data_IF_784078245235
#
_entry.id   IF_784078245235
#
_cell.length_a   1.000
_cell.length_b   1.000
_cell.length_c   1.000
_cell.angle_alpha   90.00
_cell.angle_beta   90.00
_cell.angle_gamma   90.00
#
_symmetry.space_group_name_H-M   'P 1'
#
loop_
_entity.id
_entity.type
_entity.pdbx_description
1 polymer ?
#
# COMPACT_ATOMS: atom_id res chain seq x y z
N UNK A 1 5.47 -6.56 37.63
CA UNK A 1 6.49 -7.64 36.78
C UNK A 1 6.10 -6.99 35.18
N UNK A 2 6.77 -6.10 34.73
CA UNK A 2 6.96 -5.93 33.26
C UNK A 2 7.11 -7.38 32.21
N UNK A 3 5.82 -7.63 31.89
CA UNK A 3 5.73 -8.38 30.91
C UNK A 3 6.44 -8.40 30.21
N UNK A 4 7.81 -9.62 29.56
CA UNK A 4 8.28 -9.34 28.75
C UNK A 4 8.02 -9.52 27.36
N UNK A 5 8.75 -8.31 26.65
CA UNK A 5 8.13 -8.02 25.43
C UNK A 5 7.99 -9.13 24.31
N UNK A 6 7.69 -10.02 23.67
CA UNK A 6 7.53 -11.00 22.92
C UNK A 6 7.59 -10.92 21.40
N UNK A 7 7.26 -9.30 20.80
CA UNK A 7 7.62 -8.81 19.81
C UNK A 7 8.67 -7.90 19.67
N UNK A 8 9.39 -7.83 18.54
CA UNK A 8 9.29 -6.70 17.48
C UNK A 8 9.17 -6.13 16.22
N UNK A 9 9.33 -4.92 16.31
CA UNK A 9 8.81 -4.58 15.18
C UNK A 9 9.94 -3.65 13.58
N UNK A 10 10.56 -4.09 12.84
CA UNK A 10 11.15 -3.42 11.96
C UNK A 10 10.65 -2.51 11.84
N UNK A 11 11.28 -1.66 12.08
CA UNK A 11 10.71 0.64 11.25
C UNK A 11 11.39 1.25 10.55
N UNK A 12 12.64 0.33 10.05
CA UNK A 12 13.69 1.03 9.43
C UNK A 12 13.55 1.64 8.20
N UNK A 13 12.25 1.40 7.36
CA UNK A 13 11.88 1.99 6.16
C UNK A 13 11.02 3.49 6.73
N UNK A 14 10.18 2.72 7.53
CA UNK A 14 9.46 3.69 8.17
C UNK A 14 9.71 5.39 8.91
N UNK A 15 10.89 4.59 9.94
CA UNK A 15 11.78 5.97 10.29
C UNK A 15 12.26 7.33 9.15
N UNK A 16 13.40 5.81 8.33
CA UNK A 16 13.72 6.73 7.18
C UNK A 16 12.73 7.85 6.77
N UNK A 17 11.24 7.03 6.33
CA UNK A 17 10.61 8.47 5.48
C UNK A 17 10.23 9.53 6.19
N UNK A 18 10.06 8.63 7.57
CA UNK A 18 9.91 10.61 8.36
C UNK A 18 11.33 11.04 8.37
N UNK A 19 11.62 10.94 8.51
CA UNK A 19 13.56 11.72 8.42
C UNK A 19 13.62 12.38 7.31
N UNK A 20 13.18 11.43 5.78
CA UNK A 20 13.02 12.20 4.73
C UNK A 20 12.12 13.38 4.46
N UNK A 21 10.69 13.69 5.24
CA UNK A 21 9.94 14.36 5.49
C UNK A 21 8.94 13.96 4.43
N UNK A 22 8.68 12.28 4.01
CA UNK A 22 7.68 11.84 3.49
C UNK A 22 6.85 11.35 3.76
N UNK A 23 5.25 11.40 3.24
CA UNK A 23 4.40 10.88 3.95
C UNK A 23 4.13 9.16 3.60
N UNK A 24 3.50 8.44 4.18
CA UNK A 24 3.51 6.93 4.56
C UNK A 24 3.01 6.42 2.94
N UNK A 25 2.94 5.57 2.81
CA UNK A 25 2.30 5.32 1.78
C UNK A 25 1.66 3.69 1.98
N UNK A 26 1.20 3.32 1.03
CA UNK A 26 0.56 1.75 1.19
C UNK A 26 1.13 0.94 2.13
N UNK A 27 1.95 0.42 1.93
CA UNK A 27 3.44 -0.32 3.03
C UNK A 27 3.79 0.26 4.07
N UNK A 28 3.69 1.85 3.86
CA UNK A 28 4.02 2.19 5.47
C UNK A 28 2.90 2.48 6.17
N UNK A 29 1.98 2.79 6.35
CA UNK A 29 0.08 2.14 6.73
C UNK A 29 0.07 0.98 7.15
N UNK A 30 0.42 -0.01 6.71
CA UNK A 30 0.02 -1.64 7.30
C UNK A 30 1.50 -1.52 8.38
N UNK A 31 2.48 -1.11 7.75
CA UNK A 31 3.59 -1.29 9.46
C UNK A 31 2.92 -0.21 10.58
N UNK A 32 2.10 0.91 9.82
CA UNK A 32 1.50 1.41 11.05
C UNK A 32 -0.08 1.16 11.37
N UNK A 33 -0.56 0.06 11.01
CA UNK A 33 -1.46 -0.58 11.50
C UNK A 33 -0.74 -1.89 12.83
N UNK A 34 0.49 -2.29 12.37
CA UNK A 34 1.24 -3.34 13.16
C UNK A 34 1.42 -2.43 14.36
N UNK A 35 1.71 -1.43 14.29
CA UNK A 35 2.44 -0.56 15.31
C UNK A 35 1.15 -0.53 15.94
N UNK A 36 -0.14 0.00 15.80
CA UNK A 36 -0.93 0.10 17.01
C UNK A 36 -1.76 -0.65 17.16
N UNK A 37 -1.82 -1.88 16.76
CA UNK A 37 -2.21 -3.12 17.42
C UNK A 37 -1.32 -3.69 18.25
N UNK A 38 -0.09 -3.18 18.16
CA UNK A 38 1.25 -3.93 19.18
C UNK A 38 1.69 -3.43 20.09
N UNK A 39 1.10 -1.77 20.04
CA UNK A 39 1.96 -0.94 21.10
C UNK A 39 2.72 -1.14 22.29
N UNK A 40 1.87 -2.12 23.10
CA UNK A 40 2.11 -2.40 24.61
C UNK A 40 2.59 -3.58 24.66
N UNK A 41 2.85 -4.26 23.46
CA UNK A 41 3.87 -5.79 23.52
C UNK A 41 4.76 -5.43 22.41
N UNK A 42 5.54 -4.84 21.62
CA UNK A 42 6.25 -4.62 20.92
C UNK A 42 7.58 -3.40 21.61
N UNK A 43 8.04 -4.24 20.66
CA UNK A 43 9.60 -3.26 20.89
C UNK A 43 10.04 -2.79 19.45
N UNK A 44 10.53 -1.72 19.39
CA UNK A 44 11.32 -0.96 17.93
C UNK A 44 12.40 -1.86 17.63
N UNK A 45 12.69 -2.14 16.59
CA UNK A 45 13.73 -2.23 15.60
C UNK A 45 14.33 -1.44 14.13
N UNK A 46 15.31 -0.94 14.44
CA UNK A 46 15.23 0.09 12.93
C UNK A 46 17.33 -0.31 12.96
N UNK A 47 17.25 -0.02 11.71
CA UNK A 47 18.79 0.14 11.04
C UNK A 47 19.11 1.74 10.95
N UNK A 48 20.18 2.04 11.31
CA UNK A 48 20.56 3.59 11.14
C UNK A 48 22.27 2.81 10.33
N UNK A 49 22.05 3.38 9.19
CA UNK A 49 23.15 2.79 8.07
C UNK A 49 23.92 1.34 8.34
N UNK A 50 24.37 0.93 9.21
CA UNK A 50 25.05 -0.81 8.99
C UNK A 50 24.65 -0.88 10.76
N UNK A 51 24.33 -0.14 11.59
CA UNK A 51 24.10 -0.37 13.11
C UNK A 51 22.89 -0.87 13.37
N UNK A 52 22.43 -1.65 13.74
CA UNK A 52 21.12 -1.80 14.37
C UNK A 52 20.64 -1.31 15.67
N UNK A 53 19.45 -1.22 15.90
CA UNK A 53 19.13 -0.60 17.44
C UNK A 53 18.23 -1.12 17.80
N UNK A 54 17.81 -1.87 19.13
CA UNK A 54 16.74 -2.12 19.84
C UNK A 54 16.09 -0.96 20.82
N UNK A 55 15.16 -0.58 21.07
CA UNK A 55 14.64 0.58 22.12
C UNK A 55 14.25 -0.74 23.24
N UNK A 56 14.52 0.11 24.46
CA UNK A 56 13.32 -0.47 25.86
C UNK A 56 11.81 -0.23 25.13
N UNK A 57 10.83 -0.85 26.15
CA UNK A 57 10.13 -0.83 25.35
C UNK A 57 9.55 0.32 25.54
N UNK A 58 9.38 1.52 27.14
CA UNK A 58 9.03 2.57 27.47
C UNK A 58 9.65 3.77 25.99
N UNK A 59 10.68 3.09 25.75
CA UNK A 59 10.81 3.97 24.41
C UNK A 59 10.42 4.03 22.96
N UNK A 60 9.99 2.80 22.80
CA UNK A 60 9.08 2.10 22.01
C UNK A 60 7.64 3.00 21.77
N UNK A 61 7.17 2.59 22.72
CA UNK A 61 5.87 3.29 23.38
C UNK A 61 5.78 4.44 22.65
N UNK A 62 7.00 5.57 23.12
CA UNK A 62 7.53 7.07 22.79
C UNK A 62 7.26 7.01 21.59
N UNK A 63 8.36 6.54 20.92
CA UNK A 63 8.36 6.47 19.21
C UNK A 63 7.15 6.42 18.43
N UNK A 64 6.00 5.04 19.09
CA UNK A 64 5.11 5.16 18.61
C UNK A 64 3.98 6.32 18.74
N UNK A 65 3.97 6.89 19.71
CA UNK A 65 2.97 8.06 20.35
C UNK A 65 3.85 9.05 19.24
N UNK A 66 5.02 9.39 19.21
CA UNK A 66 5.14 10.44 18.22
C UNK A 66 4.78 10.48 16.87
N UNK A 67 5.53 9.06 16.27
CA UNK A 67 4.61 9.24 14.61
C UNK A 67 3.17 8.32 14.46
N UNK A 68 2.69 8.95 15.35
CA UNK A 68 0.80 9.08 15.08
C UNK A 68 0.54 10.50 15.27
N UNK A 69 1.06 11.09 16.19
CA UNK A 69 1.19 12.11 16.80
C UNK A 69 0.81 13.41 15.58
N UNK A 70 -0.46 14.42 15.49
CA UNK A 70 -0.64 15.31 14.60
C UNK A 70 0.62 16.03 14.82
N UNK A 71 1.76 16.35 16.13
CA UNK A 71 2.37 17.28 16.61
C UNK A 71 3.50 16.74 15.92
N UNK A 72 3.75 15.46 15.25
CA UNK A 72 4.92 15.43 14.58
C UNK A 72 5.96 16.03 14.18
N UNK A 73 6.83 15.81 14.79
CA UNK A 73 8.09 17.18 13.65
C UNK A 73 9.51 16.20 13.56
N UNK A 74 9.96 16.44 12.46
CA UNK A 74 11.73 15.94 12.62
C UNK A 74 12.42 16.20 13.45
N UNK A 75 12.52 17.17 14.39
CA UNK A 75 13.34 17.20 14.96
C UNK A 75 13.00 16.64 16.87
N UNK A 76 12.02 16.22 16.73
CA UNK A 76 11.22 15.18 18.00
C UNK A 76 11.72 13.92 17.66
N UNK A 77 11.67 13.37 16.86
CA UNK A 77 12.30 12.37 16.12
C UNK A 77 13.63 12.12 15.89
N UNK A 78 14.49 13.19 15.60
CA UNK A 78 15.78 13.21 15.90
C UNK A 78 16.32 12.91 16.91
N UNK A 79 15.60 13.95 17.98
CA UNK A 79 15.79 13.51 19.62
C UNK A 79 15.47 12.43 19.99
N UNK A 80 14.65 11.56 19.55
CA UNK A 80 14.20 10.33 20.17
C UNK A 80 15.19 9.78 20.14
N UNK A 81 15.67 9.13 18.58
CA UNK A 81 16.75 8.47 18.10
C UNK A 81 17.77 8.94 18.53
N UNK A 82 18.78 9.87 18.71
CA UNK A 82 19.91 9.77 19.30
C UNK A 82 20.10 9.58 20.51
N UNK A 83 19.23 9.96 21.45
CA UNK A 83 18.87 9.19 22.77
C UNK A 83 19.06 7.91 22.91
N UNK A 84 18.57 7.68 21.93
CA UNK A 84 17.91 5.97 21.95
C UNK A 84 19.57 5.19 21.91
N UNK A 85 20.07 6.00 20.56
CA UNK A 85 21.41 5.05 20.24
C UNK A 85 22.73 4.82 21.08
N UNK A 86 22.69 6.28 21.79
CA UNK A 86 23.61 6.40 23.42
C UNK A 86 23.45 5.48 24.45
N UNK A 87 22.04 5.09 24.80
CA UNK A 87 21.41 4.56 25.41
C UNK A 87 21.49 2.84 25.45
N UNK A 88 21.30 2.50 24.42
CA UNK A 88 20.74 0.90 24.34
C UNK A 88 21.09 0.17 23.09
N UNK A 89 22.07 -0.76 23.71
CA UNK A 89 22.09 -2.51 22.91
C UNK A 89 20.98 -3.17 24.15
N UNK A 90 20.00 -3.06 24.33
CA UNK A 90 19.72 -4.19 25.07
C UNK A 90 19.52 -5.43 24.00
N UNK A 91 20.48 -6.26 23.77
CA UNK A 91 20.11 -7.32 23.25
C UNK A 91 19.83 -8.72 24.19
N UNK A 92 19.66 -7.93 25.89
CA UNK A 92 18.82 -9.39 25.95
C UNK A 92 17.71 -9.03 26.45
N UNK A 93 16.69 -10.35 26.56
CA UNK A 93 16.19 -10.88 26.48
C UNK A 93 14.76 -10.66 24.95
N UNK A 94 15.25 -10.33 23.63
CA UNK A 94 15.01 -10.82 22.66
C UNK A 94 14.83 -11.91 21.86
N UNK A 95 15.67 -13.35 22.36
CA UNK A 95 15.99 -14.37 21.72
C UNK A 95 14.52 -15.29 21.94
N UNK A 96 13.61 -15.70 20.70
CA UNK A 96 12.69 -15.90 20.64
C UNK A 96 11.70 -14.91 20.69
N UNK A 97 11.54 -14.12 20.50
CA UNK A 97 10.66 -13.13 20.02
C UNK A 97 10.36 -13.23 18.91
N UNK A 98 9.23 -12.74 18.74
CA UNK A 98 8.55 -12.90 17.32
C UNK A 98 9.20 -11.33 16.58
N UNK A 99 9.46 -11.37 15.67
CA UNK A 99 10.38 -10.07 14.92
C UNK A 99 9.32 -9.75 13.19
N UNK A 100 8.78 -9.22 13.91
CA UNK A 100 8.20 -8.47 12.22
C UNK A 100 8.65 -7.50 11.27
N UNK A 101 8.55 -7.93 10.18
CA UNK A 101 9.58 -7.12 8.92
C UNK A 101 8.20 -7.04 7.94
N UNK A 102 7.27 -5.80 7.95
CA UNK A 102 6.23 -5.94 7.20
C UNK A 102 6.48 -4.91 5.98
N UNK A 103 8.02 -4.36 5.60
CA UNK A 103 8.21 -3.60 4.64
C UNK A 103 9.03 -4.10 3.51
N UNK A 104 9.46 -5.36 3.95
CA UNK A 104 10.90 -5.53 2.92
C UNK A 104 12.48 -4.90 3.16
N UNK A 105 12.09 -4.05 4.24
CA UNK A 105 13.44 -3.15 4.37
C UNK A 105 14.49 -4.19 4.50
N UNK A 106 15.93 -4.15 4.21
CA UNK A 106 16.72 -4.78 4.65
C UNK A 106 16.93 -5.94 4.38
N UNK A 107 15.93 -6.83 3.76
CA UNK A 107 16.13 -8.61 3.56
C UNK A 107 17.08 -8.75 2.39
N UNK A 108 17.25 -7.79 1.34
CA UNK A 108 18.20 -7.99 0.05
C UNK A 108 19.49 -8.03 0.72
N UNK A 109 20.07 -7.61 2.20
CA UNK A 109 21.12 -7.61 2.78
C UNK A 109 21.61 -8.66 2.86
N UNK A 110 22.62 -9.20 2.89
CA UNK A 110 23.41 -10.65 3.18
C UNK A 110 23.67 -10.63 4.81
N UNK A 111 23.97 -8.85 5.45
CA UNK A 111 24.41 -8.36 6.59
C UNK A 111 23.36 -8.53 7.42
N UNK A 112 21.99 -8.23 6.87
CA UNK A 112 20.67 -8.23 7.81
C UNK A 112 20.19 -9.76 7.97
N UNK A 113 20.17 -11.14 7.08
CA UNK A 113 20.39 -12.30 7.55
C UNK A 113 21.46 -12.46 8.77
N UNK A 114 22.32 -12.48 8.93
CA UNK A 114 23.35 -12.67 9.48
C UNK A 114 22.99 -12.26 11.15
N UNK A 115 22.68 -11.07 10.58
CA UNK A 115 22.12 -10.51 12.04
C UNK A 115 20.77 -11.22 12.60
N UNK A 116 19.92 -11.63 11.41
CA UNK A 116 18.78 -12.09 12.58
C UNK A 116 19.01 -13.23 13.10
N UNK A 117 19.61 -13.96 12.88
CA UNK A 117 20.40 -15.49 13.10
C UNK A 117 20.98 -15.18 14.31
N UNK A 118 21.99 -14.30 14.44
CA UNK A 118 23.03 -13.86 15.79
C UNK A 118 21.68 -13.29 16.87
N UNK A 119 20.63 -12.77 16.72
CA UNK A 119 19.19 -12.03 17.84
C UNK A 119 18.75 -13.40 18.12
N UNK A 120 19.29 -14.76 17.09
CA UNK A 120 17.97 -15.47 17.75
C UNK A 120 16.48 -15.39 17.55
N UNK A 121 15.73 -14.60 17.12
CA UNK A 121 14.49 -13.84 16.79
C UNK A 121 14.11 -15.29 15.93
N UNK A 122 12.65 -14.85 15.48
CA UNK A 122 12.06 -16.18 15.04
C UNK A 122 10.56 -14.72 14.06
N UNK A 123 11.57 -14.40 12.83
CA UNK A 123 11.04 -13.70 11.69
C UNK A 123 9.53 -13.94 10.92
N UNK A 124 9.06 -13.41 11.58
CA UNK A 124 8.05 -13.27 10.49
C UNK A 124 7.36 -12.30 9.40
N UNK A 125 7.14 -12.40 8.07
CA UNK A 125 7.32 -11.25 6.77
C UNK A 125 5.64 -11.17 6.30
N UNK A 126 5.78 -10.00 6.01
CA UNK A 126 4.76 -9.83 4.99
C UNK A 126 5.35 -9.43 3.90
N UNK A 127 4.40 -10.38 2.87
CA UNK A 127 4.86 -9.89 1.93
C UNK A 127 3.63 -9.69 0.68
N UNK A 128 4.02 -8.35 0.18
CA UNK A 128 3.02 -7.49 -0.66
C UNK A 128 2.66 -8.60 -2.09
N UNK A 129 3.32 -8.26 -2.75
CA UNK A 129 3.36 -8.80 -4.03
C UNK A 129 5.27 -9.26 -4.74
N UNK A 130 4.85 -10.05 -5.37
CA UNK A 130 6.24 -10.79 -6.75
C UNK A 130 6.51 -9.39 -7.84
N UNK A 131 5.55 -8.52 -8.14
CA UNK A 131 5.56 -7.47 -8.74
C UNK A 131 6.93 -7.81 -9.72
N UNK A 132 7.90 -7.42 -8.93
CA UNK A 132 9.09 -6.81 -9.52
C UNK A 132 9.71 -7.81 -10.00
N UNK A 133 9.45 -9.16 -9.68
CA UNK A 133 10.04 -10.11 -10.54
C UNK A 133 8.67 -10.70 -11.53
N UNK A 134 7.85 -10.92 -11.68
CA UNK A 134 7.09 -11.16 -12.36
C UNK A 134 6.85 -10.27 -14.07
N UNK A 135 7.15 -8.97 -13.27
CA UNK A 135 6.96 -7.71 -14.44
C UNK A 135 8.42 -6.58 -14.10
N UNK A 136 9.60 -7.24 -14.71
CA UNK A 136 10.53 -6.19 -14.25
C UNK A 136 10.46 -5.16 -15.11
N UNK A 137 9.63 -4.85 -16.25
CA UNK A 137 9.67 -3.66 -17.21
C UNK A 137 9.00 -2.52 -16.35
N UNK A 138 8.26 -3.04 -15.71
CA UNK A 138 7.33 -1.59 -14.77
C UNK A 138 7.86 -1.61 -13.58
N UNK A 139 8.86 -1.73 -13.25
CA UNK A 139 10.09 -1.55 -12.25
C UNK A 139 11.04 -0.83 -12.49
N UNK A 140 11.83 -0.12 -11.22
CA UNK A 140 13.35 0.30 -11.16
C UNK A 140 14.11 -0.68 -11.50
N UNK A 141 15.36 0.53 -12.35
CA UNK A 141 16.37 -1.33 -12.58
C UNK A 141 16.97 -1.61 -11.50
N UNK A 142 17.25 -3.15 -11.81
CA UNK A 142 17.50 -4.32 -10.74
C UNK A 142 16.51 -4.33 -9.68
N UNK A 143 15.27 -3.97 -9.60
CA UNK A 143 14.41 -4.29 -8.62
C UNK A 143 14.12 -5.42 -8.41
N UNK A 144 13.84 -6.75 -9.55
CA UNK A 144 13.94 -7.71 -9.59
C UNK A 144 14.94 -8.50 -9.16
N UNK A 145 16.45 -8.52 -9.27
CA UNK A 145 17.47 -8.97 -8.88
C UNK A 145 17.43 -8.97 -7.18
N UNK A 146 16.92 -7.89 -6.50
CA UNK A 146 16.83 -6.98 -5.19
C UNK A 146 15.63 -7.80 -4.46
N UNK A 147 14.27 -7.91 -5.34
CA UNK A 147 13.71 -9.09 -4.58
C UNK A 147 13.35 -10.32 -4.84
N UNK A 148 14.38 -10.75 -5.92
CA UNK A 148 14.61 -12.54 -5.14
C UNK A 148 15.56 -12.50 -3.64
N UNK A 149 16.45 -11.85 -3.66
CA UNK A 149 17.06 -11.63 -2.66
C UNK A 149 16.53 -11.12 -1.11
N UNK A 150 15.63 -10.63 -1.55
CA UNK A 150 14.40 -10.59 -0.74
C UNK A 150 13.59 -11.62 -0.08
N UNK A 151 13.32 -12.03 -1.62
CA UNK A 151 12.43 -13.25 -1.26
C UNK A 151 13.24 -14.86 -0.78
N UNK A 152 14.26 -15.04 -1.21
CA UNK A 152 15.13 -15.40 -0.72
C UNK A 152 15.38 -15.56 0.99
N UNK A 153 15.70 -14.59 1.35
CA UNK A 153 15.67 -14.08 2.68
C UNK A 153 14.88 -14.81 3.54
N UNK A 154 13.44 -14.49 2.94
CA UNK A 154 12.27 -14.71 3.37
C UNK A 154 12.15 -16.12 3.92
N UNK A 155 12.24 -16.89 2.51
CA UNK A 155 12.44 -18.26 2.67
C UNK A 155 13.29 -18.97 3.46
N UNK A 156 14.92 -18.84 3.79
CA UNK A 156 15.60 -19.02 4.30
C UNK A 156 15.70 -18.87 5.87
N UNK A 157 14.88 -17.76 6.57
CA UNK A 157 14.87 -17.44 7.55
C UNK A 157 13.87 -17.54 8.58
N UNK A 158 12.46 -17.61 7.76
CA UNK A 158 11.23 -16.65 7.90
C UNK A 158 10.67 -18.00 8.69
N UNK A 159 10.28 -17.88 10.41
CA UNK A 159 9.31 -19.03 10.68
C UNK A 159 7.99 -18.90 10.39
N UNK A 160 7.38 -17.45 9.45
CA UNK A 160 6.07 -17.06 8.78
C UNK A 160 6.38 -16.50 7.79
N UNK A 161 5.77 -16.63 6.67
CA UNK A 161 5.21 -15.43 5.89
C UNK A 161 4.08 -15.37 6.02
N UNK A 162 3.21 -13.66 5.83
CA UNK A 162 1.98 -13.88 5.55
C UNK A 162 2.15 -13.03 4.02
N UNK A 163 0.82 -13.08 3.49
CA UNK A 163 0.84 -12.33 2.33
C UNK A 163 -1.22 -11.51 2.54
N UNK A 164 -1.03 -10.86 1.71
CA UNK A 164 -2.69 -10.12 1.66
C UNK A 164 -3.29 -10.59 1.04
N UNK A 165 -3.02 -11.55 0.08
CA UNK A 165 -4.41 -12.17 -1.20
C UNK A 165 -3.79 -13.58 -0.98
N UNK A 166 -4.58 -14.32 -1.51
CA UNK A 166 -4.21 -15.46 -2.17
C UNK A 166 -3.68 -15.78 -3.06
N UNK A 167 -3.70 -14.51 -4.01
CA UNK A 167 -3.46 -14.29 -4.97
C UNK A 167 -1.44 -13.75 -4.95
N UNK A 168 -1.31 -13.12 -4.28
CA UNK A 168 0.14 -13.55 -3.72
C UNK A 168 0.74 -14.59 -3.37
N UNK A 169 0.24 -15.49 -2.42
CA UNK A 169 0.09 -16.83 -1.82
C UNK A 169 0.70 -17.72 -3.02
N UNK A 170 -0.18 -17.55 -4.02
CA UNK A 170 0.00 -18.45 -5.25
C UNK A 170 1.33 -18.13 -5.86
N UNK A 171 1.54 -17.14 -5.65
CA UNK A 171 2.60 -16.17 -6.85
C UNK A 171 3.87 -16.60 -5.91
N UNK A 172 4.00 -16.94 -4.69
CA UNK A 172 4.89 -17.37 -3.52
C UNK A 172 5.51 -18.80 -3.94
N UNK A 173 4.08 -19.62 -3.71
CA UNK A 173 4.39 -20.76 -3.79
C UNK A 173 4.86 -21.12 -4.83
N UNK A 174 4.59 -20.76 -6.17
CA UNK A 174 4.78 -20.78 -7.90
C UNK A 174 6.33 -20.61 -7.33
N UNK A 175 7.12 -19.15 -6.85
CA UNK A 175 8.00 -19.18 -7.06
C UNK A 175 8.88 -19.83 -5.84
N UNK A 176 8.49 -20.35 -4.63
CA UNK A 176 9.13 -21.29 -4.13
C UNK A 176 9.37 -22.72 -4.85
N UNK A 177 8.37 -23.51 -5.27
CA UNK A 177 8.27 -24.80 -6.04
C UNK A 177 9.58 -24.49 -7.08
N UNK A 178 9.36 -23.67 -7.92
CA UNK A 178 10.49 -23.47 -9.17
C UNK A 178 12.05 -23.15 -8.66
N UNK A 179 12.38 -22.39 -7.77
CA UNK A 179 13.52 -22.39 -6.92
C UNK A 179 14.01 -23.29 -6.03
N UNK A 180 12.85 -23.90 -5.76
CA UNK A 180 13.10 -25.42 -4.63
C UNK A 180 13.56 -25.14 -2.89
N UNK A 181 12.72 -24.06 -3.20
CA UNK A 181 13.23 -23.51 -1.41
C UNK A 181 11.69 -24.05 -0.82
N UNK A 182 11.89 -24.62 0.29
CA UNK A 182 11.51 -24.84 1.50
C UNK A 182 10.13 -23.52 1.73
N UNK A 183 8.87 -24.11 1.97
CA UNK A 183 7.79 -22.64 2.31
C UNK A 183 7.65 -23.01 3.61
N UNK A 184 8.26 -21.64 4.32
CA UNK A 184 7.60 -21.39 5.93
C UNK A 184 6.29 -22.00 6.27
N UNK A 185 5.43 -21.83 7.28
CA UNK A 185 4.13 -21.46 7.02
C UNK A 185 3.47 -20.25 6.63
N UNK A 186 2.60 -20.29 5.86
CA UNK A 186 1.78 -18.86 5.39
C UNK A 186 0.17 -18.95 6.05
N UNK A 187 0.33 -17.20 5.98
CA UNK A 187 -1.58 -16.83 6.16
C UNK A 187 -1.22 -15.96 5.13
N UNK A 188 -2.55 -16.26 4.85
CA UNK A 188 -3.43 -14.86 4.07
C UNK A 188 -4.25 -14.02 4.54
N UNK A 189 -3.70 -12.93 5.04
CA UNK A 189 -4.61 -11.77 5.95
C UNK A 189 -4.84 -10.44 5.25
N UNK A 190 -6.33 -10.60 4.38
CA UNK A 190 -6.36 -8.88 4.23
C UNK A 190 -6.60 -7.75 4.42
N UNK A 191 -5.79 -6.93 3.69
CA UNK A 191 -5.23 -5.68 4.83
C UNK A 191 -6.76 -5.26 4.28
N UNK A 192 -6.24 -3.82 5.36
CA UNK A 192 -7.76 -2.82 5.53
C UNK A 192 -7.44 -1.79 5.32
N UNK A 193 -8.27 -0.88 5.21
CA UNK A 193 -7.41 1.00 5.09
C UNK A 193 -7.93 1.26 6.74
N UNK A 194 -7.00 2.59 7.22
CA UNK A 194 -7.18 3.48 8.27
C UNK A 194 -8.72 3.68 8.16
N UNK A 195 -9.10 4.50 9.45
CA UNK A 195 -10.67 4.69 9.47
C UNK A 195 -10.28 6.50 9.26
N UNK A 196 -10.55 6.26 7.74
CA UNK A 196 -10.82 7.59 6.79
C UNK A 196 -12.40 7.93 7.10
N UNK A 197 -12.60 9.63 7.71
CA UNK A 197 -13.43 9.96 8.30
C UNK A 197 -13.82 11.16 7.33
N UNK A 198 -14.85 11.41 6.56
CA UNK A 198 -15.45 12.68 5.74
C UNK A 198 -15.99 13.35 7.06
N UNK A 199 -14.82 14.38 7.37
CA UNK A 199 -15.26 15.64 8.02
C UNK A 199 -15.97 16.54 7.67
N UNK A 200 -15.47 17.37 5.88
CA UNK A 200 -16.36 18.24 5.56
C UNK A 200 -17.09 17.32 4.16
N UNK A 201 -18.26 17.52 3.87
CA UNK A 201 -19.12 16.53 3.09
C UNK A 201 -19.30 17.94 1.68
N UNK A 202 -18.36 18.61 1.46
CA UNK A 202 -19.08 19.96 0.58
C UNK A 202 -17.98 19.45 -0.89
N UNK A 203 -18.72 19.43 -1.62
CA UNK A 203 -18.13 18.36 -2.74
C UNK A 203 -17.20 19.48 -3.44
N UNK A 204 -15.69 18.96 -4.18
CA UNK A 204 -14.53 19.38 -4.47
C UNK A 204 -14.98 20.44 -5.72
N UNK A 205 -15.43 19.57 -6.56
CA UNK A 205 -16.50 20.02 -8.21
C UNK A 205 -17.37 20.55 -8.59
N UNK A 206 -18.03 21.44 -9.28
CA UNK A 206 -19.64 20.99 -9.11
C UNK A 206 -19.43 20.26 -10.61
N UNK A 207 -18.25 19.53 -11.01
CA UNK A 207 -18.90 19.29 -13.10
C UNK A 207 -18.66 17.86 -12.42
N UNK A 208 -18.93 16.73 -13.46
CA UNK A 208 -18.54 15.33 -12.84
C UNK A 208 -17.16 14.87 -12.98
N UNK A 209 -17.01 14.32 -12.20
CA UNK A 209 -15.45 13.61 -11.96
C UNK A 209 -15.18 12.62 -11.91
N UNK A 210 -14.12 11.72 -12.43
CA UNK A 210 -13.57 10.75 -12.30
C UNK A 210 -12.32 10.51 -11.11
N UNK A 211 -11.89 9.67 -10.19
CA UNK A 211 -10.63 9.90 -9.52
C UNK A 211 -9.53 8.70 -10.04
N UNK A 212 -8.28 8.86 -10.11
CA UNK A 212 -7.39 7.97 -10.26
C UNK A 212 -6.62 8.00 -8.82
N UNK A 213 -6.29 7.24 -8.38
CA UNK A 213 -5.45 7.12 -7.21
C UNK A 213 -4.05 6.24 -6.80
N UNK A 214 -2.99 6.91 -7.55
CA UNK A 214 -1.64 6.04 -7.22
C UNK A 214 -0.59 7.00 -7.88
N UNK A 215 0.73 6.20 -7.68
CA UNK A 215 2.21 7.37 -7.66
C UNK A 215 1.65 6.77 -9.75
N UNK A 216 2.35 7.97 -9.87
CA UNK A 216 1.72 7.87 -11.81
C UNK A 216 3.36 6.76 -11.85
N UNK A 217 3.68 6.30 -12.35
CA UNK A 217 4.48 4.82 -12.45
C UNK A 217 3.86 4.21 -13.93
N UNK A 218 5.05 3.29 -14.66
CA UNK A 218 4.83 2.70 -15.70
C UNK A 218 2.91 1.58 -15.43
N UNK A 219 2.83 0.67 -14.65
CA UNK A 219 2.65 -0.51 -13.98
C UNK A 219 1.05 0.44 -13.38
N UNK A 220 0.66 1.25 -13.25
CA UNK A 220 -0.69 1.66 -13.27
C UNK A 220 -1.51 2.27 -13.93
N UNK A 221 -0.35 2.89 -15.12
CA UNK A 221 -1.25 2.70 -16.48
C UNK A 221 -2.05 3.93 -17.04
N UNK A 222 -1.37 5.21 -16.19
CA UNK A 222 -1.99 6.58 -16.82
C UNK A 222 -2.05 6.71 -18.08
N UNK A 223 -1.22 6.43 -18.57
CA UNK A 223 -0.94 6.24 -19.79
C UNK A 223 -2.85 6.15 -20.78
N UNK A 224 -3.58 5.07 -20.24
CA UNK A 224 -4.24 4.66 -21.01
C UNK A 224 -5.78 6.00 -21.09
N UNK A 225 -6.01 6.45 -19.59
CA UNK A 225 -6.77 7.38 -19.39
C UNK A 225 -6.48 8.79 -19.70
N UNK A 226 -5.01 9.10 -20.08
CA UNK A 226 -4.98 10.21 -21.04
C UNK A 226 -5.13 10.52 -22.53
N UNK A 227 -5.24 8.76 -23.16
CA UNK A 227 -5.30 8.96 -24.05
C UNK A 227 -6.97 8.89 -24.53
N UNK A 228 -7.85 8.21 -23.40
CA UNK A 228 -8.94 8.11 -23.31
C UNK A 228 -9.89 9.54 -23.10
N UNK A 229 -9.43 10.33 -22.23
CA UNK A 229 -9.30 11.67 -22.07
C UNK A 229 -9.12 12.61 -23.31
N UNK A 230 -8.32 12.44 -24.12
CA UNK A 230 -8.36 13.00 -24.93
C UNK A 230 -9.24 13.00 -26.03
N UNK A 231 -9.25 11.98 -26.25
CA UNK A 231 -10.61 11.74 -27.24
C UNK A 231 -11.71 11.90 -26.53
N UNK A 232 -12.41 11.80 -25.52
CA UNK A 232 -13.38 12.36 -25.13
C UNK A 232 -13.59 13.55 -25.08
N UNK A 233 -12.57 14.67 -25.09
CA UNK A 233 -12.35 16.18 -25.14
C UNK A 233 -12.78 16.46 -26.71
N UNK A 234 -12.22 15.97 -27.19
CA UNK A 234 -12.14 16.04 -28.83
C UNK A 234 -13.81 15.92 -29.39
N UNK A 235 -14.52 14.86 -28.37
CA UNK A 235 -16.32 14.24 -29.04
C UNK A 235 -16.49 15.67 -27.89
N UNK A 236 -16.63 15.73 -26.92
CA UNK A 236 -17.10 16.25 -25.95
C UNK A 236 -17.16 17.87 -25.82
N UNK A 237 -16.05 17.95 -26.05
CA UNK A 237 -15.42 19.53 -25.55
C UNK A 237 -15.51 19.77 -24.17
N UNK A 238 -15.92 21.00 -23.35
CA UNK A 238 -15.68 21.71 -22.15
C UNK A 238 -16.99 20.24 -21.25
N UNK A 239 -17.74 19.70 -21.74
CA UNK A 239 -18.88 18.85 -21.48
C UNK A 239 -18.22 17.67 -20.62
N UNK A 240 -16.86 17.28 -21.29
CA UNK A 240 -15.75 16.28 -21.12
C UNK A 240 -15.86 16.50 -19.57
N UNK A 241 -15.86 15.11 -18.48
CA UNK A 241 -16.18 14.98 -17.29
C UNK A 241 -14.59 15.63 -16.75
N UNK A 242 -14.40 15.91 -15.81
CA UNK A 242 -12.76 16.12 -15.05
C UNK A 242 -12.58 14.14 -15.12
N UNK A 243 -10.87 14.38 -14.65
CA UNK A 243 -10.31 13.15 -14.24
C UNK A 243 -9.15 13.98 -13.39
N UNK A 244 -9.64 13.46 -11.88
CA UNK A 244 -8.67 13.86 -10.61
C UNK A 244 -7.64 13.07 -10.83
N UNK A 245 -6.56 13.22 -10.73
CA UNK A 245 -5.02 12.05 -10.28
C UNK A 245 -4.37 12.62 -8.94
N UNK A 246 -4.73 11.82 -7.97
CA UNK A 246 -3.74 11.83 -6.80
C UNK A 246 -2.98 11.06 -6.88
N UNK A 247 -1.69 11.64 -6.41
CA UNK A 247 -0.29 10.45 -5.95
C UNK A 247 0.98 11.19 -6.83
N UNK A 248 1.93 11.31 -6.32
CA UNK A 248 3.70 11.45 -7.04
C UNK A 248 3.71 10.82 -8.16
N UNK A 249 4.24 11.70 -8.79
CA UNK A 249 5.11 11.47 -9.79
C UNK A 249 6.41 10.29 -9.87
N UNK A 250 6.14 9.07 -9.45
CA UNK A 250 7.32 8.28 -9.99
C UNK A 250 8.56 8.37 -10.84
N UNK A 251 8.74 6.89 -11.41
CA UNK A 251 9.61 6.68 -12.38
C UNK A 251 9.46 5.85 -13.32
N UNK A 252 9.98 6.38 -14.68
CA UNK A 252 9.57 5.57 -15.92
C UNK A 252 8.65 6.43 -16.35
N UNK A 253 8.20 7.17 -16.17
CA UNK A 253 6.57 8.08 -16.49
C UNK A 253 6.91 9.31 -17.43
N UNK A 254 8.05 9.47 -18.35
CA UNK A 254 8.54 10.73 -19.02
C UNK A 254 7.71 11.35 -20.19
N UNK A 255 6.73 10.11 -20.73
CA UNK A 255 5.65 10.25 -21.52
C UNK A 255 4.28 10.91 -20.70
N UNK A 256 3.54 9.93 -20.32
CA UNK A 256 2.90 10.44 -19.11
C UNK A 256 2.85 11.87 -18.85
N UNK A 257 4.13 12.49 -17.90
CA UNK A 257 4.27 13.48 -17.63
C UNK A 257 4.46 14.42 -18.70
N UNK A 258 4.88 14.43 -19.96
CA UNK A 258 4.84 15.63 -21.20
C UNK A 258 3.66 15.78 -21.71
N UNK A 259 2.42 14.28 -21.56
CA UNK A 259 1.09 14.35 -21.70
C UNK A 259 0.78 15.81 -20.97
N UNK A 260 0.54 15.56 -19.31
CA UNK A 260 0.21 16.08 -18.16
C UNK A 260 0.34 17.62 -18.69
N UNK A 261 1.92 17.83 -18.89
CA UNK A 261 2.66 19.32 -18.79
C UNK A 261 2.41 20.17 -20.06
N UNK A 262 2.14 19.66 -21.04
CA UNK A 262 2.29 20.16 -22.94
C UNK A 262 1.08 19.74 -23.48
N UNK A 263 0.41 19.11 -23.36
CA UNK A 263 -1.16 19.16 -23.97
C UNK A 263 -2.46 20.14 -23.68
N UNK A 264 -2.43 20.67 -24.64
CA UNK A 264 -3.57 22.03 -24.41
C UNK A 264 -4.71 21.51 -24.09
N UNK A 265 -5.25 20.28 -24.53
CA UNK A 265 -6.96 19.69 -24.50
C UNK A 265 -6.79 18.98 -23.15
N UNK A 266 -5.53 18.10 -22.75
CA UNK A 266 -5.87 17.55 -21.51
C UNK A 266 -5.96 18.53 -20.12
N UNK A 267 -4.66 19.85 -20.10
CA UNK A 267 -5.25 20.68 -19.20
C UNK A 267 -6.23 21.19 -18.93
N UNK A 268 -7.39 21.15 -19.84
CA UNK A 268 -8.35 21.73 -19.49
C UNK A 268 -9.42 20.82 -19.10
N UNK A 269 -8.90 19.81 -18.61
CA UNK A 269 -10.08 18.72 -18.28
C UNK A 269 -9.47 16.98 -17.20
N UNK A 270 -8.17 17.79 -17.02
CA UNK A 270 -7.19 16.89 -16.05
C UNK A 270 -6.90 17.64 -14.84
N UNK A 271 -7.11 16.98 -13.63
CA UNK A 271 -6.33 18.02 -12.24
C UNK A 271 -5.88 17.10 -11.62
N UNK A 272 -4.38 17.52 -11.63
CA UNK A 272 -3.36 16.53 -10.85
C UNK A 272 -2.75 17.49 -9.39
N UNK A 273 -3.09 16.52 -8.68
CA UNK A 273 -2.97 16.57 -6.88
C UNK A 273 -1.72 15.69 -6.65
N UNK A 274 -0.51 16.24 -7.00
CA UNK A 274 0.67 15.61 -5.99
C UNK A 274 0.49 15.52 -4.91
N UNK A 275 -0.34 15.67 -3.57
CA UNK A 275 -0.10 16.00 -2.30
C UNK A 275 -1.24 16.06 -1.93
N UNK A 276 -1.87 15.50 -1.30
CA UNK A 276 -3.49 15.17 -0.56
C UNK A 276 -3.26 14.63 1.00
N UNK A 277 -4.10 15.06 1.89
CA UNK A 277 -4.21 14.85 3.35
C UNK A 277 -5.82 14.06 3.18
N UNK A 278 -5.89 12.84 4.28
CA UNK A 278 -6.84 12.17 4.72
C UNK A 278 -8.48 13.38 3.98
N UNK A 279 -8.28 14.42 4.16
CA UNK A 279 -9.74 15.02 4.23
C UNK A 279 -10.04 15.32 3.12
N UNK A 280 -9.23 15.89 2.13
CA UNK A 280 -9.02 16.05 1.19
C UNK A 280 -9.75 14.90 -0.13
N UNK A 281 -8.93 13.97 -0.05
CA UNK A 281 -8.91 12.62 -0.19
C UNK A 281 -10.12 12.17 0.36
N UNK A 282 -10.49 11.90 1.18
CA UNK A 282 -12.29 11.40 1.27
C UNK A 282 -13.31 11.83 0.77
N UNK A 283 -12.82 13.71 0.40
CA UNK A 283 -13.76 14.40 -0.57
C UNK A 283 -13.81 14.10 -1.88
N UNK A 284 -12.66 14.08 -2.46
CA UNK A 284 -12.82 13.19 -3.95
C UNK A 284 -13.09 12.00 -3.82
N UNK A 285 -12.91 11.38 -3.02
CA UNK A 285 -13.41 9.30 -3.02
C UNK A 285 -14.77 9.70 -3.07
N UNK A 286 -15.42 10.46 -1.72
CA UNK A 286 -17.12 10.58 -1.78
C UNK A 286 -17.80 10.87 -2.35
N UNK A 287 -17.51 11.78 -3.56
CA UNK A 287 -18.07 12.92 -4.72
C UNK A 287 -17.33 12.01 -6.31
N UNK A 288 -16.97 11.68 -6.37
CA UNK A 288 -16.20 11.05 -7.74
C UNK A 288 -17.36 10.12 -8.60
N UNK A 289 -17.41 10.18 -9.65
CA UNK A 289 -18.42 9.12 -10.27
C UNK A 289 -17.97 7.51 -10.35
N UNK A 290 -16.61 7.48 -10.27
CA UNK A 290 -15.63 6.15 -10.09
C UNK A 290 -14.71 6.63 -9.84
N UNK A 291 -14.14 5.36 -8.75
CA UNK A 291 -12.15 5.37 -8.98
C UNK A 291 -11.92 4.70 -10.37
N UNK A 292 -11.49 4.90 -10.91
CA UNK A 292 -10.27 4.05 -12.33
C UNK A 292 -9.25 3.92 -11.73
N UNK A 293 -9.12 2.28 -11.77
CA UNK A 293 -7.46 1.31 -11.39
C UNK A 293 -7.47 0.50 -12.75
N UNK A 294 -6.59 1.09 -13.64
CA UNK A 294 -6.39 0.51 -15.14
C UNK A 294 -4.67 0.09 -14.89
N UNK A 295 -4.35 -0.60 -13.88
CA UNK A 295 -3.51 -0.81 -13.32
C UNK A 295 -3.25 -2.68 -14.10
N UNK A 296 -1.85 -2.42 -14.82
CA UNK A 296 -1.52 -3.90 -15.11
C UNK A 296 -1.30 -5.21 -14.27
N UNK A 297 -0.96 -4.98 -13.18
CA UNK A 297 -0.49 -5.95 -12.01
C UNK A 297 -0.95 -4.94 -10.34
N UNK A 298 -1.26 -5.80 -9.60
CA UNK A 298 -1.49 -5.36 -7.88
C UNK A 298 -1.30 -6.55 -7.12
N UNK A 299 -0.93 -5.77 -6.05
CA UNK A 299 -0.44 -7.01 -4.68
C UNK A 299 -1.90 -7.33 -4.38
N UNK A 300 -2.87 -6.23 -4.14
CA UNK A 300 -3.81 -6.30 -3.18
C UNK A 300 -4.63 -5.12 -3.96
N UNK A 301 -4.72 -3.78 -3.74
CA UNK A 301 -5.47 -2.23 -4.26
C UNK A 301 -6.27 -1.72 -2.90
N UNK A 302 -5.69 -1.18 -2.20
CA UNK A 302 -6.24 -0.53 -1.27
C UNK A 302 -6.78 0.65 -1.35
N UNK A 303 -6.70 1.69 -2.71
CA UNK A 303 -7.57 2.16 -3.35
C UNK A 303 -9.13 1.87 -3.61
N UNK A 304 -9.33 0.57 -3.69
CA UNK A 304 -10.38 -0.02 -3.93
C UNK A 304 -11.17 0.12 -3.05
N UNK A 305 -10.43 -0.50 -1.67
CA UNK A 305 -11.23 -0.96 -0.27
C UNK A 305 -11.59 0.86 0.10
N UNK A 306 -10.76 1.76 -0.06
CA UNK A 306 -10.71 3.28 0.21
C UNK A 306 -11.94 3.61 -0.62
N UNK A 307 -12.40 3.53 -1.98
CA UNK A 307 -13.45 3.48 -2.26
C UNK A 307 -14.87 3.09 -2.15
N UNK A 308 -15.06 1.55 -1.63
CA UNK A 308 -16.13 1.24 -1.27
C UNK A 308 -16.07 1.63 0.32
N UNK A 309 -15.42 2.07 1.00
CA UNK A 309 -15.96 2.44 2.01
C UNK A 309 -16.49 3.95 2.11
N UNK A 310 -16.48 4.86 1.03
CA UNK A 310 -17.05 5.67 0.85
C UNK A 310 -18.02 5.80 -0.27
N UNK A 311 -18.59 4.36 -0.34
CA UNK A 311 -19.81 3.93 -1.69
C UNK A 311 -19.64 4.69 -3.09
N UNK A 312 -18.34 4.80 -3.37
CA UNK A 312 -17.79 5.20 -4.80
C UNK A 312 -17.42 3.73 -5.36
N UNK A 313 -18.24 4.38 -6.58
CA UNK A 313 -17.98 3.08 -7.75
C UNK A 313 -16.56 2.76 -7.97
N UNK A 314 -15.77 1.70 -8.66
CA UNK A 314 -14.94 1.36 -9.20
C UNK A 314 -14.83 0.74 -10.31
N UNK A 315 -14.33 1.42 -11.50
CA UNK A 315 -13.61 0.49 -12.50
C UNK A 315 -12.43 0.04 -12.62
N UNK A 316 -12.20 -1.36 -12.65
CA UNK A 316 -11.04 -1.89 -12.59
C UNK A 316 -10.39 -2.48 -13.87
N UNK A 317 -9.33 -2.28 -13.59
CA UNK A 317 -8.87 -3.72 -14.42
C UNK A 317 -9.04 -5.07 -14.43
N UNK A 318 -9.08 -6.44 -15.38
CA UNK A 318 -9.37 -7.58 -15.20
C UNK A 318 -7.62 -8.06 -14.48
N UNK A 319 -7.77 -8.23 -13.13
CA UNK A 319 -6.89 -8.83 -12.41
C UNK A 319 -7.56 -9.58 -11.06
N UNK A 320 -6.73 -10.91 -10.90
CA UNK A 320 -7.31 -11.52 -10.46
C UNK A 320 -7.39 -11.34 -8.53
N UNK A 321 -6.09 -10.30 -7.92
CA UNK A 321 -6.78 -9.77 -6.90
C UNK A 321 -7.64 -8.81 -7.05
N UNK A 322 -8.11 -8.31 -7.77
CA UNK A 322 -9.04 -7.54 -7.92
C UNK A 322 -10.76 -8.42 -7.49
N UNK A 323 -10.53 -9.32 -8.56
CA UNK A 323 -11.81 -10.38 -8.20
C UNK A 323 -11.74 -11.34 -6.87
N UNK A 324 -10.30 -11.43 -6.55
CA UNK A 324 -10.55 -12.16 -4.80
C UNK A 324 -10.92 -11.23 -3.89
N UNK A 325 -10.74 -9.67 -3.97
CA UNK A 325 -10.96 -8.91 -3.33
C UNK A 325 -12.63 -8.45 -3.29
N UNK A 326 -13.33 -8.27 -4.45
CA UNK A 326 -14.20 -7.19 -4.58
C UNK A 326 -14.94 -8.47 -5.34
N UNK A 327 -15.17 -9.35 -5.88
CA UNK A 327 -15.83 -10.56 -6.58
C UNK A 327 -16.62 -9.93 -8.03
N UNK A 328 -17.54 -9.54 -7.56
CA UNK A 328 -18.32 -9.50 -8.56
C UNK A 328 -19.10 -7.78 -8.92
N UNK A 329 -18.69 -7.09 -8.00
CA UNK A 329 -19.39 -5.45 -7.83
C UNK A 329 -18.37 -4.76 -8.92
N UNK A 330 -17.28 -4.86 -8.93
CA UNK A 330 -16.67 -3.49 -9.97
C UNK A 330 -16.73 -4.21 -11.52
N UNK A 331 -17.07 -2.74 -12.35
CA UNK A 331 -16.79 -3.59 -13.95
C UNK A 331 -15.16 -3.79 -14.05
N UNK A 332 -14.88 -5.03 -14.83
CA UNK A 332 -13.72 -5.49 -15.13
C UNK A 332 -13.30 -5.03 -16.45
N UNK A 333 -12.02 -4.38 -16.52
CA UNK A 333 -11.96 -3.98 -18.14
C UNK A 333 -10.35 -4.48 -18.35
N UNK A 334 -9.88 -4.94 -19.74
CA UNK A 334 -8.82 -5.58 -20.09
C UNK A 334 -8.07 -4.36 -19.85
N UNK A 335 -7.09 -3.85 -19.23
CA UNK A 335 -6.13 -2.41 -19.26
C UNK A 335 -5.58 -2.02 -20.35
N UNK A 336 -5.55 -2.86 -21.58
CA UNK A 336 -5.29 -2.12 -23.15
C UNK A 336 -6.69 -1.53 -23.80
N UNK A 337 -7.86 -2.14 -23.16
CA UNK A 337 -9.02 -2.13 -24.21
C UNK A 337 -9.33 -0.68 -23.77
N UNK A 338 -8.50 0.62 -24.59
CA UNK A 338 -9.19 2.12 -24.49
C UNK A 338 -10.62 2.44 -24.62
N UNK A 339 -10.97 1.31 -25.95
CA UNK A 339 -12.72 1.72 -26.52
C UNK A 339 -13.47 1.42 -25.08
N UNK A 340 -13.51 0.15 -24.75
CA UNK A 340 -14.33 -0.39 -23.49
C UNK A 340 -14.37 1.08 -22.10
N UNK A 341 -12.81 1.15 -21.94
CA UNK A 341 -13.05 2.16 -21.02
C UNK A 341 -13.07 3.74 -21.02
N UNK A 342 -13.47 3.91 -21.84
CA UNK A 342 -14.05 4.95 -22.84
C UNK A 342 -15.66 4.93 -22.60
N UNK A 343 -16.02 3.78 -23.21
CA UNK A 343 -17.79 3.50 -22.71
C UNK A 343 -17.81 3.72 -21.64
N UNK A 344 -16.99 2.74 -20.61
CA UNK A 344 -17.94 2.83 -19.39
C UNK A 344 -17.85 4.02 -18.66
N UNK A 345 -16.67 4.67 -18.89
CA UNK A 345 -16.80 6.72 -18.46
C UNK A 345 -17.96 7.26 -18.83
N UNK A 346 -18.09 6.99 -20.33
CA UNK A 346 -19.35 7.63 -20.55
C UNK A 346 -20.90 7.41 -19.67
N UNK A 347 -20.54 6.11 -19.82
CA UNK A 347 -21.44 4.93 -19.24
C UNK A 347 -21.97 5.97 -17.75
N UNK A 348 -20.69 5.88 -16.91
CA UNK A 348 -20.61 6.23 -15.45
C UNK A 348 -20.92 7.54 -15.19
N UNK A 349 -20.34 8.56 -16.33
CA UNK A 349 -20.47 10.40 -16.24
C UNK A 349 -22.30 10.42 -15.74
N UNK A 350 -23.45 9.96 -16.49
CA UNK A 350 -24.34 9.96 -15.72
C UNK A 350 -24.60 9.42 -14.24
N UNK A 351 -25.28 10.24 -13.59
CA UNK A 351 -25.90 9.92 -12.73
C UNK A 351 -27.23 8.77 -12.29
N UNK A 352 -27.99 9.02 -13.57
CA UNK A 352 -29.01 8.13 -13.95
C UNK A 352 -28.33 6.74 -14.64
N UNK A 353 -27.54 6.71 -14.49
CA UNK A 353 -26.86 5.09 -15.11
C UNK A 353 -26.83 3.78 -14.58
N UNK A 354 -27.74 2.88 -14.72
CA UNK A 354 -28.35 2.14 -14.39
C UNK A 354 -27.18 1.19 -13.32
N UNK A 355 -26.25 0.93 -13.86
CA UNK A 355 -24.75 0.24 -14.04
C UNK A 355 -24.08 0.80 -12.72
N UNK A 356 -24.22 2.17 -12.97
CA UNK A 356 -23.60 2.47 -11.62
C UNK A 356 -24.62 2.43 -10.19
N UNK A 357 -25.43 3.00 -10.60
CA UNK A 357 -26.82 2.83 -9.37
C UNK A 357 -26.85 1.11 -8.80
N UNK A 358 -26.65 0.41 -9.48
CA UNK A 358 -26.33 -1.44 -9.29
C UNK A 358 -25.12 -1.10 -8.42
N UNK A 359 -24.37 -0.63 -9.62
CA UNK A 359 -23.01 -1.19 -8.23
C UNK A 359 -22.80 -0.54 -6.73
N UNK A 360 -23.15 1.07 -6.99
CA UNK A 360 -23.29 1.67 -5.57
C UNK A 360 -24.38 0.51 -4.54
N UNK A 361 -25.42 0.25 -5.09
CA UNK A 361 -26.14 -0.96 -4.39
C UNK A 361 -25.63 -1.91 -3.56
N UNK A 362 -24.32 -2.75 -4.40
CA UNK A 362 -23.94 -3.70 -4.12
C UNK A 362 -22.59 -3.43 -3.27
N UNK A 363 -22.13 -2.19 -3.30
CA UNK A 363 -20.81 -1.58 -2.63
C UNK A 363 -21.46 -1.53 -0.81
N UNK A 364 -22.93 -1.11 -0.63
CA UNK A 364 -23.55 -1.01 0.27
C UNK A 364 -23.74 -2.30 1.23
N UNK A 365 -23.34 -3.05 0.72
CA UNK A 365 -24.30 -4.87 1.00
C UNK A 365 -22.39 -5.76 1.06
N UNK A 366 -21.55 -4.69 0.82
CA UNK A 366 -19.97 -5.34 0.88
C UNK A 366 -19.55 -5.34 2.02
N UNK A 367 -18.62 -6.17 2.63
CA UNK A 367 -18.37 -6.25 3.89
C UNK A 367 -16.85 -5.58 4.02
N UNK A 368 -16.58 -4.80 4.00
CA UNK A 368 -15.07 -3.95 4.29
C UNK A 368 -14.19 -4.95 5.35
N UNK A 369 -13.04 -5.68 4.80
CA UNK A 369 -11.85 -6.20 5.39
C UNK A 369 -11.52 -4.96 6.62
N UNK A 370 -11.28 -5.96 7.99
CA UNK A 370 -11.04 -4.96 9.16
C UNK A 370 -9.79 -5.14 9.51
N UNK A 371 -9.13 -4.46 10.05
CA UNK A 371 -7.85 -4.45 10.97
C UNK A 371 -7.64 -5.45 11.99
N UNK A 372 -9.19 -5.77 12.67
CA UNK A 372 -9.40 -6.31 13.83
C UNK A 372 -9.48 -7.54 13.06
N UNK A 373 -10.22 -8.17 11.80
CA UNK A 373 -10.30 -9.66 11.87
C UNK A 373 -8.66 -10.19 11.09
N UNK A 374 -8.44 -8.96 10.68
CA UNK A 374 -6.76 -9.33 9.86
C UNK A 374 -5.81 -9.80 11.24
N UNK A 375 -5.90 -8.72 12.60
CA UNK A 375 -4.88 -9.02 13.48
C UNK A 375 -5.33 -10.57 14.11
N UNK A 376 -6.72 -10.41 14.41
CA UNK A 376 -6.94 -11.52 14.76
C UNK A 376 -6.33 -13.42 14.23
N UNK A 377 -6.32 -12.70 13.19
CA UNK A 377 -5.54 -14.23 12.16
C UNK A 377 -4.38 -14.26 12.10
N UNK A 378 -3.60 -12.99 12.41
CA UNK A 378 -2.21 -12.82 12.87
C UNK A 378 -1.60 -13.09 14.12
N UNK A 379 -2.52 -12.67 15.14
CA UNK A 379 -2.20 -13.13 16.60
C UNK A 379 -2.51 -14.63 16.56
N UNK A 380 -3.48 -15.52 15.98
CA UNK A 380 -3.13 -16.53 16.21
C UNK A 380 -2.34 -17.78 15.21
N UNK A 381 -1.80 -16.85 13.93
CA UNK A 381 -0.72 -17.30 13.39
C UNK A 381 1.00 -17.48 14.46
N UNK A 382 1.06 -16.34 15.02
CA UNK A 382 2.44 -15.94 15.49
C UNK A 382 2.58 -16.87 16.98
N UNK A 383 0.95 -17.58 17.97
CA UNK A 383 1.55 -18.45 18.51
C UNK A 383 1.46 -19.43 18.18
N UNK A 384 1.61 -19.92 17.24
CA UNK A 384 2.17 -21.45 16.83
C UNK A 384 3.77 -21.48 16.86
N UNK A 385 4.07 -20.15 16.43
CA UNK A 385 5.87 -20.50 17.16
C UNK A 385 6.44 -20.13 18.04
#
# INVERSE_FOLDING_TARGET
>A
MDKKPDLLIDLTRLVNRFLDGLLPTGVDRVTLAYLNHYEGRARVFFLLKTKYNIFSQKKSIKLFQLLKSPDFTKKKLVLLLSKGVLLGHLEKDIEGCVFFNTDHRGLNQPSYQKLLRRLKVKPVYMLHDLIPIQYPEYCRHNEDFKHKQRLNTMLSTGVGIITNSQDTLKHLKDYAHRFQYPLPPTLVAPLSVPQLVLTNPQRPLDVPYFLMLSTIEPRKNHWILLQVWKKLYQKLGDKTPRLVIIGRRGWKCGNVIDLLERSVELSQVIIELNICDDETLTQYLKHAQALLFPSFSEGFGLPLIEAFLFNTPVILSDLEVFKEIAGNIPEYIDPIDGKKWQEMIIEYSSNDSLRRQKQIKQIKNFSIPTWQAHFKQVDWFIEQF
#
